data_IF_774223923447
#
_entry.id   IF_774223923447
#
_cell.length_a   1.000
_cell.length_b   1.000
_cell.length_c   1.000
_cell.angle_alpha   90.00
_cell.angle_beta   90.00
_cell.angle_gamma   90.00
#
_symmetry.space_group_name_H-M   'P 1'
#
loop_
_entity.id
_entity.type
_entity.pdbx_description
1 polymer ?
#
# COMPACT_ATOMS: atom_id res chain seq x y z
N UNK A 1 -47.63 -22.41 -3.67
CA UNK A 1 -46.49 -22.90 -2.99
C UNK A 1 -45.25 -21.75 -3.60
N UNK A 2 -45.03 -20.91 -2.77
CA UNK A 2 -44.30 -19.51 -3.56
C UNK A 2 -42.81 -20.14 -3.09
N UNK A 3 -42.15 -19.98 -4.21
CA UNK A 3 -40.48 -20.52 -4.47
C UNK A 3 -40.07 -18.70 -3.74
N UNK A 4 -39.67 -19.16 -2.85
CA UNK A 4 -38.40 -18.24 -2.30
C UNK A 4 -36.84 -18.39 -3.32
N UNK A 5 -36.80 -17.28 -4.05
CA UNK A 5 -35.68 -16.92 -5.02
C UNK A 5 -34.22 -16.79 -3.72
N UNK A 6 -33.65 -17.55 -3.56
CA UNK A 6 -32.41 -17.39 -2.88
C UNK A 6 -31.52 -16.20 -3.10
N UNK A 7 -31.33 -15.22 -2.11
CA UNK A 7 -30.71 -14.08 -2.06
C UNK A 7 -29.52 -14.18 -2.90
N UNK A 8 -30.51 -12.49 -4.60
CA UNK A 8 -28.79 -11.75 -4.70
C UNK A 8 -27.94 -11.16 -3.72
N UNK A 9 -26.63 -11.70 -4.05
CA UNK A 9 -25.42 -11.78 -2.89
C UNK A 9 -25.70 -10.46 -2.82
N UNK A 10 -25.81 -9.68 -1.92
CA UNK A 10 -25.44 -7.70 -2.04
C UNK A 10 -23.44 -8.18 -1.56
N UNK A 11 -22.97 -7.56 -2.85
CA UNK A 11 -21.79 -7.02 -2.44
C UNK A 11 -21.10 -6.40 -1.42
N UNK A 12 -20.17 -6.70 -1.35
CA UNK A 12 -19.62 -5.41 0.20
C UNK A 12 -20.39 -4.00 0.00
N UNK A 13 -20.98 -3.47 1.23
CA UNK A 13 -21.56 -2.32 0.69
C UNK A 13 -20.47 -1.11 1.42
N UNK A 14 -20.80 -0.05 0.82
CA UNK A 14 -19.79 1.33 0.92
C UNK A 14 -19.20 1.15 2.37
N UNK A 15 -20.10 1.02 2.86
CA UNK A 15 -19.59 0.78 4.65
C UNK A 15 -18.15 0.06 4.66
N UNK A 16 -18.33 -1.25 4.15
CA UNK A 16 -17.54 -2.46 4.14
C UNK A 16 -16.23 -2.21 3.73
N UNK A 17 -16.30 -1.44 2.11
CA UNK A 17 -15.43 -1.37 1.78
C UNK A 17 -14.83 0.00 2.35
N UNK A 18 -14.74 1.02 2.87
CA UNK A 18 -14.57 2.22 3.10
C UNK A 18 -13.92 1.31 4.62
N UNK A 19 -14.52 0.57 4.86
CA UNK A 19 -13.73 -0.38 6.29
C UNK A 19 -12.64 -0.77 6.13
N UNK A 20 -12.47 -2.26 5.45
CA UNK A 20 -11.33 -2.53 4.53
C UNK A 20 -9.95 -1.51 3.98
N UNK A 21 -10.47 -0.70 3.35
CA UNK A 21 -9.86 0.42 2.39
C UNK A 21 -8.98 1.42 4.17
N UNK A 22 -9.58 1.85 5.17
CA UNK A 22 -8.82 2.59 5.77
C UNK A 22 -8.00 1.26 6.74
N UNK A 23 -8.12 0.51 6.99
CA UNK A 23 -7.23 -0.89 7.29
C UNK A 23 -6.12 -1.37 6.84
N UNK A 24 -4.72 -0.92 6.57
CA UNK A 24 -4.21 -1.26 5.40
C UNK A 24 -3.32 -2.32 6.68
N UNK A 25 -2.73 -3.51 5.40
CA UNK A 25 -1.92 -4.58 6.09
C UNK A 25 -0.54 -4.64 6.29
N UNK A 26 -0.19 -3.32 6.08
CA UNK A 26 0.88 -2.77 6.77
C UNK A 26 0.83 -1.70 7.46
N UNK A 27 1.87 -1.12 8.58
CA UNK A 27 2.09 -0.46 9.56
C UNK A 27 1.71 1.01 8.60
N UNK A 28 1.14 2.03 9.42
CA UNK A 28 0.90 3.26 9.09
C UNK A 28 2.07 4.01 8.82
N UNK A 29 2.71 4.85 7.55
CA UNK A 29 3.49 5.51 7.38
C UNK A 29 4.68 4.26 6.60
N UNK A 30 4.16 3.76 6.04
CA UNK A 30 5.34 2.13 5.58
C UNK A 30 5.47 2.91 3.63
N UNK A 31 6.86 2.74 3.64
CA UNK A 31 6.81 3.08 2.93
C UNK A 31 6.10 2.88 1.03
N UNK A 32 5.63 1.63 1.08
CA UNK A 32 4.46 0.62 0.27
C UNK A 32 3.47 1.72 0.17
N UNK A 33 2.82 1.72 1.64
CA UNK A 33 1.60 2.73 1.51
C UNK A 33 1.84 3.83 0.97
N UNK A 34 2.82 4.14 0.84
CA UNK A 34 3.31 6.14 0.26
C UNK A 34 3.20 5.95 -1.02
N UNK A 35 3.91 5.30 -1.70
CA UNK A 35 4.19 4.60 -3.13
C UNK A 35 3.04 4.24 -3.38
N UNK A 36 2.10 3.51 -3.06
CA UNK A 36 0.98 2.67 -3.45
C UNK A 36 -0.22 4.04 -3.27
N UNK A 37 -0.35 5.07 -2.36
CA UNK A 37 -0.60 6.19 -2.34
C UNK A 37 -0.76 7.06 -3.33
N UNK A 38 0.71 7.15 -3.83
CA UNK A 38 1.24 7.80 -5.31
C UNK A 38 0.80 7.57 -6.48
N UNK A 39 0.51 6.19 -6.86
CA UNK A 39 0.02 5.09 -7.81
C UNK A 39 -1.40 5.70 -8.18
N UNK A 40 -2.40 5.35 -7.05
CA UNK A 40 -3.91 5.61 -6.74
C UNK A 40 -4.04 7.68 -6.97
N UNK A 41 -3.19 8.39 -6.63
CA UNK A 41 -2.84 9.85 -7.26
C UNK A 41 -2.84 9.94 -8.58
N UNK A 42 -1.58 8.87 -8.90
CA UNK A 42 -1.66 9.05 -10.66
C UNK A 42 -2.91 8.34 -11.28
N UNK A 43 -3.75 8.07 -11.02
CA UNK A 43 -5.27 6.90 -11.54
C UNK A 43 -6.08 7.70 -11.77
N UNK A 44 -6.10 8.09 -10.42
CA UNK A 44 -7.64 8.61 -9.78
C UNK A 44 -7.85 10.14 -10.02
N UNK A 45 -6.47 10.89 -9.82
CA UNK A 45 -6.54 12.23 -9.40
C UNK A 45 -5.80 12.93 -10.74
N UNK A 46 -4.70 12.28 -11.38
CA UNK A 46 -4.40 12.38 -12.75
C UNK A 46 -4.59 11.87 -14.11
N UNK A 47 -5.60 10.88 -14.13
CA UNK A 47 -5.98 10.34 -15.06
C UNK A 47 -4.95 9.66 -15.75
N UNK A 48 -3.91 8.78 -14.70
CA UNK A 48 -3.13 8.14 -16.14
C UNK A 48 -3.42 6.73 -15.16
N UNK A 49 -4.08 6.26 -16.35
CA UNK A 49 -5.05 4.33 -16.43
C UNK A 49 -3.98 3.61 -16.60
N UNK A 50 -4.07 2.63 -15.46
CA UNK A 50 -3.38 1.76 -14.94
C UNK A 50 -1.92 1.97 -14.14
N UNK A 51 -1.90 2.88 -13.19
CA UNK A 51 -0.66 3.03 -13.14
C UNK A 51 -0.40 2.39 -11.66
N UNK A 52 -1.93 2.03 -10.51
CA UNK A 52 -1.89 1.07 -10.05
C UNK A 52 -1.74 -0.35 -10.37
N UNK A 53 -2.04 -0.83 -11.62
CA UNK A 53 -1.14 -2.05 -11.68
C UNK A 53 -0.12 -2.04 -12.21
N UNK A 54 0.40 -1.09 -12.94
CA UNK A 54 2.13 -0.80 -13.23
C UNK A 54 2.84 -1.20 -11.97
N UNK A 55 2.61 -0.27 -10.90
CA UNK A 55 3.08 -0.05 -9.69
C UNK A 55 3.12 -1.09 -9.15
N UNK A 56 1.70 -2.32 -8.50
CA UNK A 56 1.97 -4.01 -8.37
C UNK A 56 2.97 -4.49 -9.13
N UNK A 57 2.51 -4.78 -10.48
CA UNK A 57 3.89 -5.38 -11.54
C UNK A 57 4.74 -5.28 -10.66
N UNK A 58 5.53 -3.90 -10.63
CA UNK A 58 7.01 -3.79 -10.23
C UNK A 58 7.18 -4.39 -8.53
N UNK A 59 6.15 -4.03 -7.85
CA UNK A 59 5.94 -4.73 -6.49
C UNK A 59 6.81 -6.31 -6.25
N UNK A 60 5.35 -7.08 -7.46
CA UNK A 60 5.50 -8.54 -7.60
C UNK A 60 7.16 -9.14 -8.20
N UNK A 61 7.97 -7.91 -9.08
CA UNK A 61 8.90 -8.15 -9.27
C UNK A 61 10.16 -7.59 -9.06
N UNK A 62 10.01 -7.09 -7.88
CA UNK A 62 11.06 -5.97 -6.42
C UNK A 62 11.61 -7.56 -5.48
N UNK A 63 12.11 -8.29 -5.48
CA UNK A 63 12.46 -8.98 -4.27
C UNK A 63 12.40 -8.17 -2.88
N UNK A 64 12.84 -6.89 -2.74
CA UNK A 64 13.04 -6.46 -1.39
C UNK A 64 11.75 -5.76 -1.27
N UNK A 65 10.88 -5.45 -1.96
CA UNK A 65 9.22 -5.58 -1.47
C UNK A 65 8.41 -6.26 -1.71
N UNK A 66 8.81 -7.77 -1.90
CA UNK A 66 8.13 -8.92 -1.27
C UNK A 66 8.44 -9.61 0.14
N UNK A 67 9.53 -9.00 0.10
CA UNK A 67 10.33 -9.33 1.80
C UNK A 67 9.38 -8.52 2.32
N UNK A 68 9.45 -6.90 2.26
CA UNK A 68 8.51 -6.37 3.41
C UNK A 68 7.61 -6.40 3.60
N UNK A 69 6.68 -6.91 2.93
CA UNK A 69 5.24 -7.93 2.78
C UNK A 69 5.43 -9.12 3.57
N UNK A 70 6.21 -9.37 3.47
CA UNK A 70 6.37 -10.99 3.86
C UNK A 70 6.61 -10.85 5.85
N UNK A 71 7.28 -9.60 5.71
CA UNK A 71 7.71 -9.44 6.95
C UNK A 71 6.93 -8.63 7.63
N UNK A 72 5.69 -8.22 7.09
CA UNK A 72 4.48 -7.64 7.95
C UNK A 72 3.70 -9.04 8.16
N UNK A 73 3.66 -10.07 7.86
CA UNK A 73 3.53 -11.38 7.86
C UNK A 73 1.55 -11.07 7.11
N UNK A 74 1.86 -10.47 6.17
CA UNK A 74 0.93 -9.94 4.69
C UNK A 74 1.65 -11.34 3.75
N UNK A 75 0.44 -11.85 3.08
CA UNK A 75 0.69 -13.34 1.67
C UNK A 75 0.38 -11.55 0.49
N UNK A 76 1.49 -11.94 -0.33
CA UNK A 76 0.89 -11.26 -1.50
C UNK A 76 -0.22 -11.29 -2.39
N UNK A 77 -1.00 -12.34 -2.05
CA UNK A 77 -2.51 -12.49 -2.68
C UNK A 77 -3.29 -11.58 -1.45
N UNK A 78 -3.44 -12.05 -0.52
CA UNK A 78 -4.07 -10.73 0.94
C UNK A 78 -3.74 -9.31 0.46
N UNK A 79 -2.17 -8.97 0.36
CA UNK A 79 -2.44 -7.48 -0.17
C UNK A 79 -2.53 -7.32 -1.73
N UNK A 80 -2.99 -8.26 -2.71
CA UNK A 80 -3.73 -8.03 -3.74
C UNK A 80 -5.14 -7.99 -4.07
N UNK A 81 -5.55 -8.32 -3.29
CA UNK A 81 -6.85 -8.39 -2.92
C UNK A 81 -7.16 -6.99 -2.03
N UNK A 82 -6.50 -6.73 -1.21
CA UNK A 82 -7.03 -5.51 -0.40
C UNK A 82 -6.22 -4.64 -1.66
N UNK A 83 -5.54 -4.55 -2.25
CA UNK A 83 -5.52 -3.56 -3.45
C UNK A 83 -6.66 -3.27 -4.36
N UNK A 84 -7.34 -4.09 -4.83
CA UNK A 84 -8.85 -4.42 -5.40
C UNK A 84 -9.74 -3.97 -3.98
N UNK A 85 -10.02 -4.41 -3.24
CA UNK A 85 -10.67 -3.91 -2.13
C UNK A 85 -10.90 -2.03 -2.51
N UNK A 86 -9.45 -1.86 -2.07
CA UNK A 86 -9.34 -0.39 -1.70
C UNK A 86 -9.58 0.42 -3.44
N UNK A 87 -9.35 -0.24 -4.39
CA UNK A 87 -9.43 0.75 -5.89
C UNK A 87 -11.44 0.34 -6.03
N UNK A 88 -11.87 -0.62 -5.58
CA UNK A 88 -13.37 -0.60 -5.33
C UNK A 88 -14.16 0.25 -4.24
N UNK A 89 -13.16 0.57 -3.19
CA UNK A 89 -13.76 1.74 -2.49
C UNK A 89 -13.75 3.25 -2.60
N UNK A 90 -12.79 3.55 -3.97
CA UNK A 90 -12.34 4.90 -4.52
C UNK A 90 -13.50 4.63 -5.45
N UNK A 91 -13.69 3.53 -6.57
CA UNK A 91 -14.54 3.71 -7.78
C UNK A 91 -16.15 3.86 -6.96
N UNK A 92 -16.33 3.08 -6.26
CA UNK A 92 -18.05 3.32 -5.74
C UNK A 92 -18.47 4.83 -4.41
N UNK A 93 -16.93 5.69 -5.09
CA UNK A 93 -17.26 6.94 -3.79
C UNK A 93 -17.41 6.57 -1.94
N UNK A 94 -16.95 4.92 -1.94
CA UNK A 94 -17.06 5.04 -0.53
C UNK A 94 -15.79 5.88 0.38
N UNK A 95 -14.67 6.34 -0.09
CA UNK A 95 -13.76 6.50 0.27
C UNK A 95 -13.19 7.61 -0.67
N UNK A 96 -12.11 8.20 -0.76
CA UNK A 96 -11.10 9.02 -1.70
C UNK A 96 -9.79 8.92 -1.45
N UNK A 97 -9.00 8.76 -2.75
CA UNK A 97 -6.91 9.06 -2.54
C UNK A 97 -6.50 9.93 -1.37
N UNK A 98 -7.46 11.38 -1.06
CA UNK A 98 -7.00 12.21 0.12
C UNK A 98 -7.23 11.68 1.34
N UNK A 99 -8.52 10.96 1.40
CA UNK A 99 -9.07 10.34 3.21
C UNK A 99 -7.91 9.54 3.15
N UNK A 100 -7.60 8.43 2.16
CA UNK A 100 -6.67 7.12 2.51
C UNK A 100 -5.69 7.99 2.93
N UNK A 101 -4.85 8.37 2.18
CA UNK A 101 -3.07 9.36 2.64
C UNK A 101 -3.56 10.07 4.09
N UNK A 102 -4.09 10.37 4.86
CA UNK A 102 -4.88 11.00 5.88
C UNK A 102 -5.01 9.48 6.74
N UNK A 103 -5.63 8.50 6.28
CA UNK A 103 -5.43 7.54 7.74
C UNK A 103 -4.44 6.52 7.53
N UNK A 104 -4.17 6.82 6.57
CA UNK A 104 -2.24 6.12 6.22
C UNK A 104 -1.49 6.67 6.97
N UNK A 105 -1.60 7.68 7.25
CA UNK A 105 -0.29 8.95 7.68
C UNK A 105 0.49 8.75 6.88
N UNK A 106 0.87 8.88 5.09
CA UNK A 106 1.30 8.94 4.32
C UNK A 106 0.97 10.28 3.37
N UNK A 107 0.20 11.62 4.10
CA UNK A 107 0.44 12.46 3.67
C UNK A 107 1.60 13.11 4.23
N UNK A 108 2.42 14.32 2.96
CA UNK A 108 3.43 14.27 3.27
C UNK A 108 4.61 15.50 4.84
N UNK A 109 3.22 15.32 5.65
CA UNK A 109 3.57 16.26 6.72
C UNK A 109 4.28 14.89 7.53
N UNK A 110 4.05 13.70 7.76
CA UNK A 110 4.52 13.10 8.78
C UNK A 110 5.90 11.99 8.31
N UNK A 111 6.24 12.44 7.19
CA UNK A 111 7.14 11.07 6.50
C UNK A 111 8.62 11.32 8.13
N UNK A 112 8.24 10.76 9.49
CA UNK A 112 9.26 10.62 10.23
C UNK A 112 9.40 8.95 10.10
N UNK A 113 10.34 7.98 11.04
CA UNK A 113 10.71 6.65 11.51
C UNK A 113 10.10 5.81 10.50
N UNK A 114 10.59 5.71 9.41
CA UNK A 114 11.12 4.44 8.57
C UNK A 114 12.58 4.81 8.58
N UNK A 115 13.79 4.37 9.58
CA UNK A 115 14.91 4.66 9.36
C UNK A 115 15.56 3.44 8.92
N UNK A 116 16.32 3.49 7.98
CA UNK A 116 16.67 2.48 7.07
C UNK A 116 17.69 1.74 8.13
N UNK A 117 18.62 0.92 8.61
CA UNK A 117 19.62 0.72 8.88
C UNK A 117 20.57 0.64 7.89
N UNK A 118 21.25 2.30 8.39
CA UNK A 118 22.64 2.33 7.84
C UNK A 118 23.55 1.31 8.01
N UNK A 119 23.74 0.53 6.95
CA UNK A 119 24.86 -0.20 6.81
C UNK A 119 26.93 0.62 6.79
N UNK A 120 26.94 1.39 8.03
CA UNK A 120 28.15 1.63 8.30
C UNK A 120 29.27 0.57 8.06
N UNK A 121 29.61 0.63 6.29
CA UNK A 121 30.57 0.48 5.98
C UNK A 121 32.00 0.70 6.95
N UNK A 122 32.72 0.59 7.72
CA UNK A 122 33.65 0.68 8.35
C UNK A 122 34.96 0.16 7.31
N UNK A 123 35.45 1.79 6.78
CA UNK A 123 36.46 1.65 6.16
C UNK A 123 37.85 1.41 7.19
N UNK A 124 38.93 0.58 6.60
CA UNK A 124 39.91 0.34 7.42
C UNK A 124 40.97 1.33 7.70
N UNK A 125 41.01 2.63 8.31
CA UNK A 125 42.04 3.56 7.96
C UNK A 125 43.37 2.79 8.05
N UNK A 126 43.94 3.02 6.53
CA UNK A 126 45.65 3.07 6.30
C UNK A 126 45.80 4.05 6.98
N UNK A 127 46.96 4.55 7.69
CA UNK A 127 47.75 5.69 8.42
C UNK A 127 48.97 5.70 8.67
N UNK A 128 50.16 5.22 7.45
CA UNK A 128 51.13 5.26 7.75
C UNK A 128 51.74 6.46 8.54
N UNK A 129 53.04 5.23 8.94
CA UNK A 129 54.25 5.56 9.33
C UNK A 129 55.05 7.03 10.27
N UNK A 130 55.50 6.94 11.34
CA UNK A 130 56.91 7.35 11.33
C UNK A 130 56.85 8.44 12.50
N UNK A 131 58.14 8.98 13.17
CA UNK A 131 59.49 8.78 13.02
C UNK A 131 60.40 7.42 13.33
#
# INVERSE_FOLDING_TARGET
QARSIPGMGCGPSKNELAHTANIPPLPKGHPLLVSFAMALEAEYEKGNDGAVGKWWEEIKNTREHRKQIEEASVTMESFEDWIDDVEKAIDKEATSVHNLKLIWQVDGSQQQAYAQPQQAYAQPQQAYAQP
#
